data_IF_593444364821
#
_entry.id   IF_593444364821
#
_cell.length_a   1.000
_cell.length_b   1.000
_cell.length_c   1.000
_cell.angle_alpha   90.00
_cell.angle_beta   90.00
_cell.angle_gamma   90.00
#
_symmetry.space_group_name_H-M   'P 1'
#
loop_
_entity.id
_entity.type
_entity.pdbx_description
1 polymer ?
#
# COMPACT_ATOMS: atom_id res chain seq x y z
N UNK A 1 13.04 -24.22 -19.38
CA UNK A 1 11.39 -25.17 -19.60
C UNK A 1 10.40 -23.67 -19.47
N UNK A 2 10.52 -22.87 -18.25
CA UNK A 2 10.29 -22.41 -17.45
C UNK A 2 10.40 -20.88 -18.33
N UNK A 3 11.25 -20.92 -18.78
CA UNK A 3 11.37 -19.14 -19.50
C UNK A 3 11.46 -18.79 -21.19
N UNK A 4 11.25 -20.48 -21.86
CA UNK A 4 10.93 -20.50 -23.06
C UNK A 4 9.30 -21.01 -23.15
N UNK A 5 8.32 -20.82 -21.71
CA UNK A 5 7.22 -20.99 -21.93
C UNK A 5 6.42 -19.63 -21.84
N UNK A 6 7.26 -18.56 -21.06
CA UNK A 6 6.83 -17.66 -20.57
C UNK A 6 7.33 -16.71 -21.90
N UNK A 7 8.28 -16.62 -22.59
CA UNK A 7 8.46 -15.85 -23.76
C UNK A 7 7.32 -16.46 -24.82
N UNK A 8 6.34 -17.96 -25.05
CA UNK A 8 5.72 -18.05 -25.67
C UNK A 8 4.38 -17.43 -25.43
N UNK A 9 4.09 -17.09 -24.44
CA UNK A 9 2.41 -17.02 -24.10
C UNK A 9 2.92 -15.54 -23.70
N UNK A 10 4.02 -14.70 -23.80
CA UNK A 10 4.45 -13.19 -23.52
C UNK A 10 3.42 -12.37 -22.56
N UNK A 11 2.76 -11.22 -23.07
CA UNK A 11 1.72 -10.76 -22.25
C UNK A 11 0.76 -10.84 -21.06
N UNK A 12 0.28 -12.49 -22.29
CA UNK A 12 -1.19 -12.79 -21.45
C UNK A 12 -0.39 -13.93 -19.89
N UNK A 13 0.96 -14.21 -19.72
CA UNK A 13 1.77 -15.32 -18.53
C UNK A 13 1.63 -13.58 -17.57
N UNK A 14 1.86 -12.46 -18.11
CA UNK A 14 1.83 -11.47 -16.75
C UNK A 14 0.67 -11.62 -16.01
N UNK A 15 -0.32 -11.39 -16.87
CA UNK A 15 -1.96 -11.08 -16.43
C UNK A 15 -2.43 -12.17 -15.76
N UNK A 16 -1.79 -13.43 -16.13
CA UNK A 16 -1.81 -14.67 -15.38
C UNK A 16 -1.69 -14.60 -13.94
N UNK A 17 -0.62 -14.32 -13.96
CA UNK A 17 0.62 -14.47 -12.50
C UNK A 17 0.21 -13.34 -11.79
N UNK A 18 -0.59 -12.28 -12.12
CA UNK A 18 -1.62 -11.30 -11.50
C UNK A 18 -1.88 -11.51 -11.01
N UNK A 19 -3.09 -12.06 -11.58
CA UNK A 19 -4.37 -12.88 -11.17
C UNK A 19 -4.71 -14.11 -10.40
N UNK A 20 -3.07 -15.21 -10.48
CA UNK A 20 -2.93 -15.81 -9.62
C UNK A 20 -2.43 -15.40 -8.32
N UNK A 21 -1.44 -14.21 -8.26
CA UNK A 21 -1.37 -13.72 -6.79
C UNK A 21 -2.37 -12.98 -5.80
N UNK A 22 -3.48 -12.70 -6.51
CA UNK A 22 -4.69 -11.63 -6.10
C UNK A 22 -5.17 -12.74 -5.32
N UNK A 23 -5.36 -13.64 -6.08
CA UNK A 23 -6.36 -14.89 -5.59
C UNK A 23 -5.46 -15.52 -4.64
N UNK A 24 -4.41 -15.79 -4.59
CA UNK A 24 -3.48 -15.98 -3.62
C UNK A 24 -3.78 -15.17 -2.39
N UNK A 25 -3.34 -13.93 -2.77
CA UNK A 25 -3.60 -13.08 -1.72
C UNK A 25 -5.01 -13.07 -0.77
N UNK A 26 -6.21 -13.06 -1.24
CA UNK A 26 -7.65 -13.41 -1.37
C UNK A 26 -7.27 -14.60 -0.46
N UNK A 27 -7.13 -15.82 -0.88
CA UNK A 27 -7.51 -16.74 0.03
C UNK A 27 -6.58 -16.94 1.46
N UNK A 28 -5.25 -16.24 1.54
CA UNK A 28 -5.18 -15.81 2.77
C UNK A 28 -5.66 -14.88 3.50
N UNK A 29 -6.40 -13.98 2.93
CA UNK A 29 -7.06 -13.26 3.83
C UNK A 29 -8.64 -14.06 4.46
N UNK A 30 -8.88 -15.02 3.50
CA UNK A 30 -10.39 -15.26 3.37
C UNK A 30 -10.19 -16.81 5.00
N UNK A 31 -8.46 -17.25 5.24
CA UNK A 31 -7.84 -17.60 6.25
C UNK A 31 -8.18 -17.11 7.92
N UNK A 32 -7.32 -15.66 7.76
CA UNK A 32 -7.54 -15.17 8.57
C UNK A 32 -8.81 -14.31 9.16
N UNK A 33 -9.81 -14.10 8.09
CA UNK A 33 -10.91 -13.99 8.50
C UNK A 33 -11.82 -15.23 9.19
N UNK A 34 -11.54 -16.24 9.04
CA UNK A 34 -12.08 -17.76 9.50
C UNK A 34 -11.47 -17.74 10.85
N UNK A 35 -10.21 -17.28 10.99
CA UNK A 35 -9.70 -16.75 12.72
C UNK A 35 -10.51 -16.30 13.62
N UNK A 36 -11.03 -15.25 13.05
CA UNK A 36 -11.57 -14.00 13.79
C UNK A 36 -12.90 -14.73 14.31
N UNK A 37 -13.67 -15.21 12.83
CA UNK A 37 -15.05 -15.70 13.46
C UNK A 37 -14.89 -17.02 14.32
N UNK A 38 -14.11 -17.56 14.77
CA UNK A 38 -13.36 -18.64 15.14
C UNK A 38 -13.05 -18.67 17.26
N UNK A 39 -12.84 -17.00 17.02
CA UNK A 39 -12.37 -16.64 18.05
C UNK A 39 -13.53 -16.80 19.27
N UNK A 40 -13.58 -17.04 20.63
CA UNK A 40 -14.57 -17.47 21.69
C UNK A 40 -14.90 -16.39 22.82
N UNK A 41 -13.85 -15.32 22.42
CA UNK A 41 -13.41 -14.59 23.70
C UNK A 41 -13.94 -13.31 23.33
N UNK A 42 -14.75 -12.84 22.16
CA UNK A 42 -15.58 -11.73 21.85
C UNK A 42 -16.59 -11.91 20.97
N UNK A 43 -17.56 -10.68 21.63
CA UNK A 43 -19.04 -10.92 21.20
C UNK A 43 -18.93 -10.50 19.83
N UNK A 44 -20.19 -10.92 19.39
CA UNK A 44 -20.70 -10.87 17.81
C UNK A 44 -20.56 -9.45 17.24
N UNK A 45 -20.61 -8.68 17.75
CA UNK A 45 -20.84 -6.94 17.31
C UNK A 45 -19.03 -6.81 16.63
N UNK A 46 -18.13 -7.40 17.66
CA UNK A 46 -16.89 -6.96 17.80
C UNK A 46 -16.64 -7.81 16.18
N UNK A 47 -16.83 -9.13 16.59
CA UNK A 47 -16.45 -9.81 15.24
C UNK A 47 -16.81 -9.48 14.04
N UNK A 48 -18.32 -9.03 14.04
CA UNK A 48 -18.98 -8.78 12.15
C UNK A 48 -17.87 -7.26 12.52
N UNK A 49 -17.52 -6.43 13.47
CA UNK A 49 -16.53 -4.94 12.89
C UNK A 49 -14.64 -5.61 12.33
N UNK A 50 -14.53 -6.79 13.29
CA UNK A 50 -12.87 -7.30 12.63
C UNK A 50 -13.30 -7.96 11.06
N UNK A 51 -14.47 -8.14 11.27
CA UNK A 51 -14.46 -9.24 9.81
C UNK A 51 -14.22 -8.02 8.66
N UNK A 52 -15.55 -7.10 9.11
CA UNK A 52 -15.69 -6.23 7.66
C UNK A 52 -14.42 -5.40 7.56
N UNK A 53 -13.64 -4.92 8.57
CA UNK A 53 -12.01 -4.51 8.77
C UNK A 53 -11.49 -5.50 7.77
N UNK A 54 -11.15 -6.89 7.78
CA UNK A 54 -10.40 -7.35 7.27
C UNK A 54 -10.33 -7.39 5.74
N UNK A 55 -11.66 -7.40 5.30
CA UNK A 55 -12.41 -7.72 4.03
C UNK A 55 -11.97 -6.15 3.32
N UNK A 56 -12.43 -5.11 4.16
CA UNK A 56 -11.99 -3.64 3.53
C UNK A 56 -10.61 -3.35 3.25
N UNK A 57 -9.80 -3.88 4.10
CA UNK A 57 -8.30 -3.89 4.00
C UNK A 57 -7.78 -4.86 2.57
N UNK A 58 -8.53 -6.15 2.75
CA UNK A 58 -7.98 -7.14 1.98
C UNK A 58 -8.10 -6.39 0.46
N UNK A 59 -9.42 -5.58 0.26
CA UNK A 59 -9.99 -5.38 -1.06
C UNK A 59 -9.52 -4.18 -1.43
N UNK A 60 -8.98 -3.12 -0.21
CA UNK A 60 -7.99 -1.93 -0.41
C UNK A 60 -6.43 -2.44 -1.21
N UNK A 61 -6.06 -3.22 -0.39
CA UNK A 61 -4.85 -3.82 -0.99
C UNK A 61 -4.99 -4.19 -2.50
N UNK A 62 -5.67 -4.75 -2.77
CA UNK A 62 -6.00 -5.80 -4.17
C UNK A 62 -6.43 -4.58 -5.18
N UNK A 63 -6.74 -3.21 -4.83
CA UNK A 63 -7.19 -1.55 -5.28
C UNK A 63 -6.44 -0.93 -5.69
N UNK A 64 -4.75 -0.80 -5.14
CA UNK A 64 -3.69 -0.75 -4.40
C UNK A 64 -3.22 -1.02 -5.89
N UNK A 65 -2.92 -2.26 -5.59
CA UNK A 65 -1.71 -3.04 -6.30
C UNK A 65 -1.80 -2.99 -7.65
N UNK A 66 -3.30 -2.65 -8.51
CA UNK A 66 -4.11 -2.28 -9.65
C UNK A 66 -3.02 -1.37 -10.25
N UNK A 67 -3.06 -0.17 -9.25
CA UNK A 67 -2.09 0.93 -9.83
C UNK A 67 -0.85 1.47 -9.70
N UNK A 68 -0.26 0.13 -7.97
CA UNK A 68 0.89 0.65 -8.43
C UNK A 68 1.65 -0.88 -7.73
N UNK A 69 2.87 -1.38 -8.88
CA UNK A 69 3.37 -2.59 -8.90
C UNK A 69 4.36 -2.94 -8.38
N UNK A 70 4.73 -1.78 -7.72
CA UNK A 70 6.12 -1.93 -6.59
C UNK A 70 6.65 -0.82 -5.64
N UNK A 71 7.18 -1.36 -4.66
CA UNK A 71 7.89 0.32 -3.36
C UNK A 71 8.41 1.85 -4.65
N UNK A 72 7.38 2.19 -4.86
CA UNK A 72 7.89 3.75 -5.54
C UNK A 72 8.90 4.12 -4.69
N UNK A 73 9.84 3.93 -3.98
CA UNK A 73 10.69 4.67 -2.90
C UNK A 73 12.13 3.41 -3.45
N UNK A 74 12.23 1.88 -2.99
CA UNK A 74 12.89 1.41 -2.80
C UNK A 74 12.96 0.17 -4.20
N UNK A 75 11.53 0.35 -5.12
CA UNK A 75 11.69 -0.62 -6.32
C UNK A 75 11.22 -1.69 -6.16
N UNK A 76 11.10 -2.72 -4.61
CA UNK A 76 10.73 -3.85 -4.70
C UNK A 76 9.07 -3.90 -4.86
N UNK A 77 8.99 -5.31 -5.21
CA UNK A 77 7.64 -6.13 -6.37
C UNK A 77 7.34 -6.97 -5.49
N UNK A 78 8.27 -7.72 -4.72
CA UNK A 78 7.62 -9.00 -4.28
C UNK A 78 6.35 -8.81 -3.44
N UNK A 79 5.20 -8.60 -3.58
CA UNK A 79 3.99 -8.14 -2.50
C UNK A 79 3.74 -8.77 -0.84
N UNK A 80 4.59 -9.55 -1.07
CA UNK A 80 4.80 -10.27 0.38
C UNK A 80 5.55 -9.26 1.61
N UNK A 81 6.37 -8.52 0.66
CA UNK A 81 7.01 -7.18 1.52
C UNK A 81 6.47 -5.83 1.21
N UNK A 82 5.45 -6.09 1.08
CA UNK A 82 4.84 -4.20 0.38
C UNK A 82 3.30 -4.38 1.57
N UNK A 83 3.53 -3.33 1.73
CA UNK A 83 1.75 -2.63 2.09
C UNK A 83 1.29 -1.49 1.90
N UNK A 84 -0.03 -2.23 1.54
CA UNK A 84 -0.71 -0.86 0.74
C UNK A 84 -1.10 0.43 1.75
N UNK A 85 -0.68 0.94 1.71
CA UNK A 85 -0.37 2.18 2.41
C UNK A 85 -1.43 3.17 2.03
N UNK A 86 -2.43 3.64 2.91
CA UNK A 86 -3.40 4.85 2.29
C UNK A 86 -2.50 5.91 2.36
N UNK A 87 -2.92 6.96 0.96
CA UNK A 87 -2.55 8.61 1.13
C UNK A 87 -3.48 9.55 2.05
N UNK A 88 -4.34 9.46 2.03
CA UNK A 88 -5.62 9.92 3.36
C UNK A 88 -5.53 8.78 4.10
N UNK A 89 -5.31 9.05 5.37
CA UNK A 89 -5.31 8.03 6.56
C UNK A 89 -6.96 7.83 6.32
N UNK A 90 -7.04 6.11 7.04
CA UNK A 90 -8.16 5.62 6.55
C UNK A 90 -9.48 5.72 7.55
N UNK A 91 -9.06 6.82 8.48
CA UNK A 91 -9.81 7.09 10.10
C UNK A 91 -10.65 8.56 9.26
N UNK A 92 -10.12 9.12 8.69
CA UNK A 92 -10.32 10.50 7.76
C UNK A 92 -10.71 10.34 6.38
N UNK A 93 -11.26 8.90 5.43
CA UNK A 93 -11.46 8.75 4.65
C UNK A 93 -13.59 8.60 4.36
N UNK A 94 -14.26 9.01 3.62
CA UNK A 94 -15.01 8.23 3.50
C UNK A 94 -14.81 6.84 3.07
N UNK A 95 -16.30 6.21 3.06
CA UNK A 95 -16.44 4.57 2.84
C UNK A 95 -15.56 4.64 1.70
N UNK A 96 -16.10 5.15 0.17
CA UNK A 96 -15.64 5.09 -0.94
C UNK A 96 -13.74 5.56 -1.20
N UNK A 97 -13.44 6.25 -0.35
CA UNK A 97 -12.16 6.68 -0.72
C UNK A 97 -11.36 5.15 0.06
N UNK A 98 -12.06 4.67 1.72
CA UNK A 98 -11.25 3.47 2.05
C UNK A 98 -10.88 2.33 1.03
N UNK A 99 -11.44 2.65 -0.14
CA UNK A 99 -11.17 1.38 -0.92
C UNK A 99 -11.26 1.99 -2.49
N UNK A 100 -10.87 3.35 -2.50
CA UNK A 100 -10.16 3.72 -3.90
C UNK A 100 -8.76 3.77 -3.99
N UNK A 101 -8.21 2.67 -4.55
CA UNK A 101 -7.19 2.12 -4.89
C UNK A 101 -6.14 3.37 -5.20
N UNK A 102 -6.72 4.54 -5.91
CA UNK A 102 -5.61 5.94 -6.38
C UNK A 102 -5.64 6.67 -4.66
N UNK A 103 -6.02 5.84 -3.53
CA UNK A 103 -5.65 6.87 -2.04
C UNK A 103 -4.71 5.62 -1.34
N UNK A 104 -3.93 5.23 -2.16
CA UNK A 104 -2.66 4.36 -1.70
C UNK A 104 -1.55 4.37 -2.50
N UNK A 105 -0.44 3.91 -2.01
CA UNK A 105 0.68 3.28 -2.63
C UNK A 105 1.70 1.86 -1.63
N UNK A 106 1.80 0.80 -2.70
CA UNK A 106 2.32 0.34 -2.28
C UNK A 106 3.76 0.55 -1.89
N UNK A 107 4.12 0.18 -0.07
CA UNK A 107 5.24 0.77 0.56
C UNK A 107 6.31 -0.45 0.58
N UNK A 108 7.49 -0.28 0.82
CA UNK A 108 8.23 -1.35 1.68
C UNK A 108 8.16 -0.84 3.20
N UNK A 109 8.38 -1.86 4.58
CA UNK A 109 7.87 -1.33 5.36
C UNK A 109 8.46 -0.55 6.50
N UNK A 110 9.29 -0.12 5.80
CA UNK A 110 10.25 1.09 6.52
C UNK A 110 10.08 2.45 6.04
N UNK A 111 9.14 2.32 4.66
CA UNK A 111 8.70 3.41 3.88
C UNK A 111 7.77 3.66 4.53
N UNK A 112 6.71 2.74 4.40
CA UNK A 112 5.30 2.68 5.17
C UNK A 112 4.92 3.61 6.72
N UNK A 113 6.42 3.10 7.05
CA UNK A 113 6.56 3.89 8.14
C UNK A 113 6.59 5.44 8.50
N UNK A 114 7.55 5.64 7.57
CA UNK A 114 8.01 7.52 7.35
C UNK A 114 6.32 8.28 6.81
N UNK A 115 6.00 7.58 5.85
CA UNK A 115 5.16 8.12 5.09
C UNK A 115 3.97 8.17 5.91
N UNK A 116 3.41 7.00 6.38
CA UNK A 116 1.93 7.00 7.16
C UNK A 116 2.34 8.02 8.54
N UNK A 117 3.72 7.90 9.11
CA UNK A 117 3.90 8.56 10.38
C UNK A 117 4.16 10.30 10.04
N UNK A 118 4.19 10.55 8.73
CA UNK A 118 4.39 12.20 7.98
C UNK A 118 5.69 12.52 8.40
N UNK A 119 6.76 11.88 8.30
CA UNK A 119 8.21 11.67 8.35
C UNK A 119 8.74 12.27 6.85
N UNK A 120 7.69 11.72 6.14
CA UNK A 120 8.04 12.18 4.46
C UNK A 120 6.16 12.38 3.86
N UNK A 121 6.58 12.77 2.60
CA UNK A 121 5.42 13.01 1.62
C UNK A 121 5.73 13.35 0.23
N UNK A 122 4.79 13.39 -0.71
CA UNK A 122 5.60 13.59 -1.79
C UNK A 122 4.52 14.93 -2.56
N UNK A 123 5.46 15.65 -3.34
CA UNK A 123 5.02 16.64 -4.11
C UNK A 123 3.92 16.07 -5.49
N UNK A 124 3.32 17.05 -5.60
CA UNK A 124 2.33 16.83 -7.00
C UNK A 124 2.75 16.52 -8.21
N UNK A 125 4.23 16.82 -8.70
CA UNK A 125 5.13 16.18 -9.29
C UNK A 125 6.27 14.77 -9.02
N UNK A 126 5.75 13.91 -7.73
CA UNK A 126 6.58 12.94 -7.63
C UNK A 126 7.95 13.28 -6.65
N UNK A 127 7.92 14.64 -6.83
CA UNK A 127 9.57 14.96 -5.50
C UNK A 127 9.05 14.55 -4.20
N UNK A 128 10.17 13.31 -3.41
CA UNK A 128 10.63 13.53 -2.41
C UNK A 128 10.55 15.08 -1.24
N UNK A 129 9.35 14.44 -0.24
CA UNK A 129 9.33 15.60 0.53
C UNK A 129 9.69 15.14 2.69
N UNK A 130 10.92 15.79 2.79
CA UNK A 130 11.27 15.45 3.69
C UNK A 130 10.69 16.69 4.95
N UNK A 131 9.83 15.69 6.01
CA UNK A 131 9.80 16.75 7.21
C UNK A 131 10.97 17.12 8.06
N UNK A 132 11.14 18.64 8.46
CA UNK A 132 12.19 18.44 9.24
C UNK A 132 11.91 18.41 10.32
N UNK A 133 11.28 17.20 10.79
CA UNK A 133 11.30 16.78 12.66
C UNK A 133 11.92 14.95 12.28
N UNK A 134 12.59 14.83 10.97
CA UNK A 134 12.98 13.79 10.78
C UNK A 134 14.60 14.01 11.00
N UNK A 135 15.54 12.91 11.59
CA UNK A 135 17.03 12.73 11.44
C UNK A 135 16.85 12.14 10.37
N UNK A 136 17.85 13.47 9.21
CA UNK A 136 18.13 12.21 8.21
C UNK A 136 19.37 11.45 8.17
N UNK A 137 19.87 11.30 9.00
CA UNK A 137 20.17 9.98 9.02
C UNK A 137 19.96 8.79 9.11
N UNK A 138 18.55 8.76 9.16
CA UNK A 138 17.83 7.62 9.03
C UNK A 138 17.88 7.19 7.50
N UNK A 139 17.27 8.13 7.03
CA UNK A 139 17.43 8.29 5.37
C UNK A 139 18.46 7.06 4.37
N UNK A 140 19.58 7.61 5.15
CA UNK A 140 20.81 7.02 4.55
C UNK A 140 21.38 5.46 5.67
N UNK A 141 20.80 5.39 6.66
CA UNK A 141 20.95 4.05 6.77
C UNK A 141 19.69 3.38 6.25
N UNK A 142 18.65 3.65 5.87
CA UNK A 142 17.64 2.59 5.62
C UNK A 142 18.00 2.66 4.02
N UNK A 143 18.66 3.44 3.02
CA UNK A 143 19.15 3.43 1.48
C UNK A 143 18.11 4.36 1.30
N UNK A 144 17.69 5.47 1.41
CA UNK A 144 16.81 6.10 0.81
C UNK A 144 17.59 7.37 0.81
N UNK A 145 17.52 7.91 -0.93
CA UNK A 145 18.08 9.09 -0.93
C UNK A 145 17.39 9.88 -0.91
N UNK A 146 17.85 11.09 -0.41
CA UNK A 146 17.78 12.46 0.46
C UNK A 146 16.87 13.56 -1.07
N UNK A 147 17.45 12.82 -2.48
CA UNK A 147 16.70 13.21 -3.58
C UNK A 147 16.49 12.33 -4.19
N UNK A 148 14.68 12.19 -4.38
CA UNK A 148 14.08 11.30 -5.22
C UNK A 148 13.08 12.05 -5.50
N UNK A 149 12.64 11.40 -6.64
CA UNK A 149 11.17 11.26 -7.71
C UNK A 149 10.61 10.01 -7.53
N UNK A 150 9.58 9.50 -7.69
CA UNK A 150 8.70 8.67 -7.33
C UNK A 150 7.84 8.51 -9.01
N UNK A 151 7.90 9.31 -9.72
CA UNK A 151 7.05 9.42 -10.94
C UNK A 151 5.99 10.11 -10.27
N UNK A 152 5.31 10.07 -12.15
CA UNK A 152 3.67 10.72 -11.64
C UNK A 152 2.28 10.28 -10.49
N UNK A 153 2.22 11.31 -9.83
CA UNK A 153 1.36 10.67 -9.30
C UNK A 153 -0.52 11.97 -9.19
N UNK A 154 -0.48 11.61 -10.42
CA UNK A 154 -1.72 12.53 -10.92
C UNK A 154 -3.28 11.84 -10.36
N UNK A 155 -3.49 10.48 -10.40
CA UNK A 155 -4.42 10.18 -9.82
C UNK A 155 -4.61 10.21 -8.29
N UNK A 156 -3.10 10.56 -7.23
CA UNK A 156 -3.09 10.63 -5.87
C UNK A 156 -3.24 11.56 -5.25
N UNK A 157 -2.99 12.63 -6.15
CA UNK A 157 -2.38 14.29 -6.25
C UNK A 157 -3.52 14.64 -4.93
N UNK A 158 -5.18 14.25 -5.13
CA UNK A 158 -6.00 14.84 -4.20
C UNK A 158 -5.76 14.29 -2.74
N UNK A 159 -5.41 13.35 -2.58
CA UNK A 159 -5.25 12.34 -1.31
C UNK A 159 -3.52 13.09 -0.85
N UNK A 160 -2.57 13.16 -1.35
CA UNK A 160 -1.13 13.69 -1.11
C UNK A 160 -1.45 15.19 -0.55
N UNK A 161 -2.06 16.02 -1.62
CA UNK A 161 -2.84 17.43 -1.10
C UNK A 161 -3.13 17.16 0.71
N UNK A 162 -4.07 16.43 0.72
CA UNK A 162 -4.90 15.81 2.01
C UNK A 162 -3.21 15.48 3.45
N UNK A 163 -2.73 14.96 2.65
CA UNK A 163 -1.64 14.05 3.24
C UNK A 163 -0.54 15.34 3.56
N UNK A 164 -0.43 16.11 2.95
CA UNK A 164 0.96 17.55 3.23
C UNK A 164 0.61 18.04 4.16
N UNK A 165 -1.09 18.48 4.00
CA UNK A 165 -1.64 19.36 4.64
C UNK A 165 -1.88 18.85 6.29
N UNK A 166 -2.57 17.35 6.58
CA UNK A 166 -2.61 16.95 7.62
C UNK A 166 -1.90 15.95 8.32
N UNK A 167 -1.11 15.46 7.47
CA UNK A 167 -0.31 13.97 8.05
C UNK A 167 1.19 14.65 8.40
N UNK A 168 2.03 15.48 7.12
CA UNK A 168 2.98 15.60 7.26
C UNK A 168 3.53 16.39 8.48
N UNK A 169 4.48 16.13 9.50
CA UNK A 169 5.01 17.10 9.80
C UNK A 169 5.63 18.23 9.77
N UNK A 170 5.54 19.33 10.47
CA UNK A 170 6.17 20.65 10.19
C UNK A 170 6.93 20.98 10.96
#
# INVERSE_FOLDING_TARGET
>A
MAELLIDLIGKEYAAVAERANDLHYKAECDVLEEGIVGRTDIGATMKEQLVKSRRGQGLFKINVRRNEKSCRVTGVTDPRNLRASHIKPWKDCSDIEKLNGCNGFMLAPHVDHLFDRGFISFADNGDLIISPTLDRSILQRWGIPDVLNIGSVKSQAPFLAYHRAHVLRK
#
